data_IF_998548065389
#
_entry.id   IF_998548065389
#
_cell.length_a   1.000
_cell.length_b   1.000
_cell.length_c   1.000
_cell.angle_alpha   90.00
_cell.angle_beta   90.00
_cell.angle_gamma   90.00
#
_symmetry.space_group_name_H-M   'P 1'
#
loop_
_entity.id
_entity.type
_entity.pdbx_description
1 polymer ?
#
# COMPACT_ATOMS: atom_id res chain seq x y z
N UNK A 1 3.80 14.33 20.57
CA UNK A 1 3.96 13.06 19.65
C UNK A 1 4.74 12.38 18.28
N UNK A 2 5.12 11.31 17.75
CA UNK A 2 5.67 11.39 16.30
C UNK A 2 4.37 11.05 15.46
N UNK A 3 4.18 11.57 14.71
CA UNK A 3 3.53 10.77 13.66
C UNK A 3 3.32 9.40 13.36
N UNK A 4 2.84 8.55 13.45
CA UNK A 4 2.36 7.27 13.16
C UNK A 4 3.26 6.77 12.21
N UNK A 5 3.41 6.96 11.11
CA UNK A 5 4.04 7.16 10.12
C UNK A 5 5.75 6.64 10.26
N UNK A 6 6.69 6.98 11.12
CA UNK A 6 7.55 6.77 11.61
C UNK A 6 7.71 5.31 12.44
N UNK A 7 6.72 4.91 12.94
CA UNK A 7 7.27 3.83 13.28
C UNK A 7 7.21 2.52 12.56
N UNK A 8 7.27 2.84 11.45
CA UNK A 8 7.88 2.15 9.87
C UNK A 8 8.61 2.22 9.33
N UNK A 9 9.27 3.55 9.35
CA UNK A 9 10.59 3.57 8.52
C UNK A 9 11.56 3.26 9.42
N UNK A 10 12.47 1.87 8.22
CA UNK A 10 13.85 1.06 8.26
C UNK A 10 13.09 -0.01 8.40
N UNK A 11 12.11 -0.77 8.23
CA UNK A 11 11.97 -1.64 8.03
C UNK A 11 12.61 -2.39 6.71
N UNK A 12 13.09 -3.45 6.44
CA UNK A 12 13.70 -3.75 5.26
C UNK A 12 12.99 -3.95 4.71
N UNK A 13 12.71 -3.62 3.28
CA UNK A 13 12.64 -4.97 2.40
C UNK A 13 12.96 -6.35 2.17
N UNK A 14 11.44 -7.41 2.42
CA UNK A 14 11.35 -8.53 1.79
C UNK A 14 10.49 -9.08 1.16
N UNK A 15 10.85 -9.87 -0.05
CA UNK A 15 9.77 -9.91 -0.53
C UNK A 15 8.76 -10.78 -0.11
N UNK A 16 9.07 -11.49 0.24
CA UNK A 16 8.39 -12.58 1.25
C UNK A 16 8.34 -12.44 2.70
N UNK A 17 8.53 -11.04 3.11
CA UNK A 17 8.27 -10.97 4.60
C UNK A 17 6.92 -10.23 4.75
N UNK A 18 6.77 -10.61 5.91
CA UNK A 18 5.31 -10.61 6.34
C UNK A 18 5.31 -9.39 7.74
N UNK A 19 6.24 -8.64 8.43
CA UNK A 19 6.39 -8.12 9.83
C UNK A 19 7.43 -7.65 10.06
N UNK A 20 7.79 -6.53 11.16
CA UNK A 20 8.98 -5.96 10.93
C UNK A 20 10.35 -6.88 11.36
N UNK A 21 10.33 -7.99 11.50
CA UNK A 21 11.98 -8.84 11.84
C UNK A 21 11.71 -9.97 10.20
N UNK A 22 11.07 -10.48 9.92
CA UNK A 22 11.43 -10.74 8.53
C UNK A 22 11.47 -9.90 7.42
N UNK A 23 11.05 -8.39 7.58
CA UNK A 23 10.59 -7.73 6.57
C UNK A 23 9.51 -7.62 6.02
N UNK A 24 9.33 -6.43 4.77
CA UNK A 24 7.67 -6.52 4.40
C UNK A 24 8.13 -6.11 3.05
N UNK A 25 6.96 -6.61 2.25
CA UNK A 25 7.28 -6.00 0.92
C UNK A 25 5.94 -4.53 0.67
N UNK A 26 5.93 -4.17 -0.29
CA UNK A 26 4.86 -2.84 -0.65
C UNK A 26 3.20 -3.52 -0.20
N UNK A 27 2.85 -4.82 0.17
CA UNK A 27 1.44 -5.15 0.44
C UNK A 27 1.37 -5.39 1.88
N UNK A 28 2.49 -6.23 2.23
CA UNK A 28 2.64 -6.38 3.79
C UNK A 28 2.72 -5.36 4.67
N UNK A 29 3.38 -4.21 4.08
CA UNK A 29 3.44 -3.04 4.90
C UNK A 29 2.39 -2.40 5.15
N UNK A 30 1.08 -2.43 4.18
CA UNK A 30 0.14 -1.89 4.21
C UNK A 30 -0.58 -2.57 5.41
N UNK A 31 -0.93 -4.16 5.21
CA UNK A 31 -1.23 -4.90 6.01
C UNK A 31 -1.10 -4.98 7.53
N UNK A 32 0.28 -4.40 7.86
CA UNK A 32 0.94 -4.42 8.70
C UNK A 32 0.20 -2.85 9.75
N UNK A 33 0.42 -2.10 8.79
CA UNK A 33 -0.25 -0.05 9.33
C UNK A 33 -1.50 -0.62 9.62
N UNK A 34 -2.76 -1.16 8.55
CA UNK A 34 -3.60 -1.07 9.18
C UNK A 34 -4.09 -1.88 10.19
N UNK A 35 -3.25 -2.82 10.32
CA UNK A 35 -3.15 -3.61 11.82
C UNK A 35 -3.33 -3.06 12.77
N UNK A 36 -1.74 -2.86 13.30
CA UNK A 36 -1.45 -1.42 13.92
C UNK A 36 -2.17 -0.31 14.33
N UNK A 37 -2.47 0.17 13.36
CA UNK A 37 -3.16 1.34 13.59
C UNK A 37 -4.76 1.56 13.81
N UNK A 38 -5.23 0.23 13.20
CA UNK A 38 -6.81 0.02 12.69
C UNK A 38 -7.63 -1.23 13.40
N UNK A 39 -6.50 -2.12 14.01
CA UNK A 39 -7.12 -3.23 14.17
C UNK A 39 -7.95 -4.06 13.30
N UNK A 40 -7.46 -3.82 11.78
CA UNK A 40 -8.00 -4.56 10.51
C UNK A 40 -7.05 -5.22 9.99
N UNK A 41 -7.56 -6.50 9.81
CA UNK A 41 -6.46 -7.27 9.37
C UNK A 41 -6.75 -7.68 7.76
N UNK A 42 -6.29 -7.15 7.00
CA UNK A 42 -6.34 -7.09 5.74
C UNK A 42 -5.73 -8.71 4.93
N UNK A 43 -6.28 -9.00 4.24
CA UNK A 43 -5.93 -10.24 3.28
C UNK A 43 -4.40 -10.23 3.07
N UNK A 44 -3.71 -11.26 3.51
CA UNK A 44 -2.42 -11.45 3.10
C UNK A 44 -2.74 -13.13 2.49
N UNK A 45 -2.85 -12.51 1.23
CA UNK A 45 -2.92 -13.90 -0.30
C UNK A 45 -1.19 -14.48 0.31
N UNK A 46 -0.64 -15.30 0.82
CA UNK A 46 0.58 -15.48 1.26
C UNK A 46 0.49 -17.02 0.21
N UNK A 47 -0.19 -16.72 -1.33
CA UNK A 47 0.30 -17.65 -2.24
C UNK A 47 1.04 -17.42 -3.00
N UNK A 48 2.35 -17.75 -3.80
CA UNK A 48 3.16 -17.52 -4.69
C UNK A 48 2.44 -16.55 -5.60
N UNK A 49 3.48 -15.77 -5.17
CA UNK A 49 3.59 -13.95 -6.22
C UNK A 49 4.71 -14.47 -6.51
N UNK A 50 4.81 -14.62 -7.66
CA UNK A 50 6.30 -15.65 -8.51
C UNK A 50 5.91 -16.24 -9.69
N UNK A 51 5.19 -14.47 -11.14
CA UNK A 51 5.83 -14.57 -11.92
C UNK A 51 4.83 -12.84 -12.59
N UNK A 52 5.24 -12.67 -13.51
CA UNK A 52 4.98 -11.51 -14.37
C UNK A 52 3.41 -11.60 -15.20
N UNK A 53 2.53 -12.61 -14.67
CA UNK A 53 1.04 -13.47 -14.60
C UNK A 53 -0.05 -12.74 -13.55
N UNK A 54 0.59 -12.08 -12.77
CA UNK A 54 0.18 -11.89 -11.72
C UNK A 54 -0.40 -10.77 -11.62
N UNK A 55 0.22 -10.10 -12.74
CA UNK A 55 -0.72 -8.61 -12.76
C UNK A 55 -2.07 -8.66 -13.27
N UNK A 56 -2.24 -9.74 -13.76
CA UNK A 56 -4.00 -9.89 -14.20
C UNK A 56 -4.59 -10.40 -13.09
N UNK A 57 -4.22 -11.10 -12.26
CA UNK A 57 -4.72 -11.80 -11.61
C UNK A 57 -4.25 -10.94 -9.75
N UNK A 58 -3.71 -9.80 -9.94
CA UNK A 58 -4.01 -8.56 -8.98
C UNK A 58 -5.10 -7.62 -9.53
N UNK A 59 -4.92 -7.37 -11.01
CA UNK A 59 -6.56 -6.60 -11.39
C UNK A 59 -7.88 -7.64 -11.06
N UNK A 60 -7.53 -9.06 -11.37
CA UNK A 60 -8.97 -9.97 -10.84
C UNK A 60 -9.32 -9.79 -9.35
N UNK A 61 -8.19 -10.45 -8.41
CA UNK A 61 -8.57 -9.99 -7.11
C UNK A 61 -8.80 -8.93 -6.77
N UNK A 62 -8.25 -7.82 -7.26
CA UNK A 62 -9.36 -6.21 -7.54
C UNK A 62 -10.67 -5.88 -7.42
N UNK A 63 -10.84 -6.73 -8.67
CA UNK A 63 -11.92 -7.13 -9.19
C UNK A 63 -12.95 -7.13 -8.30
N UNK A 64 -12.58 -8.65 -8.17
CA UNK A 64 -13.70 -9.69 -7.13
C UNK A 64 -14.02 -9.39 -5.57
N UNK A 65 -12.87 -8.70 -5.05
CA UNK A 65 -12.93 -8.06 -3.76
C UNK A 65 -12.92 -6.73 -3.26
N UNK A 66 -11.92 -6.13 -3.76
CA UNK A 66 -11.81 -4.79 -3.71
C UNK A 66 -13.47 -3.76 -3.85
N UNK A 67 -13.77 -4.59 -5.10
CA UNK A 67 -15.27 -3.57 -4.69
C UNK A 67 -15.98 -3.64 -3.60
N UNK A 68 -16.01 -4.45 -2.45
CA UNK A 68 -16.18 -4.53 -1.41
C UNK A 68 -15.74 -3.72 -0.55
N UNK A 69 -14.61 -3.73 -0.49
CA UNK A 69 -13.49 -3.04 0.74
C UNK A 69 -13.49 -1.58 0.18
N UNK A 70 -12.95 -1.05 -0.50
CA UNK A 70 -12.49 0.06 -1.32
C UNK A 70 -12.93 0.61 -2.34
N UNK A 71 -13.39 2.07 -2.10
CA UNK A 71 -13.56 3.16 -3.12
C UNK A 71 -12.78 3.94 -3.37
N UNK A 72 -12.73 4.15 -4.74
CA UNK A 72 -11.71 5.01 -5.41
C UNK A 72 -11.77 6.57 -4.73
N UNK A 73 -10.91 7.05 -4.97
CA UNK A 73 -11.10 8.72 -4.53
C UNK A 73 -10.24 9.75 -5.38
N UNK A 74 -10.79 10.80 -5.58
CA UNK A 74 -9.87 11.93 -5.99
C UNK A 74 -8.93 12.64 -5.28
N UNK A 75 -9.27 12.71 -4.07
CA UNK A 75 -8.35 13.78 -3.38
C UNK A 75 -8.17 12.77 -2.16
N UNK A 76 -6.45 12.16 -2.16
CA UNK A 76 -6.66 11.06 -1.11
C UNK A 76 -6.09 12.26 0.63
N UNK A 77 -6.42 10.95 1.49
CA UNK A 77 -6.31 11.27 3.19
C UNK A 77 -5.36 10.51 3.33
N UNK A 78 -5.25 10.86 4.43
CA UNK A 78 -4.25 9.62 5.30
C UNK A 78 -4.71 8.30 5.71
N UNK A 79 -3.84 7.44 5.48
CA UNK A 79 -4.12 6.01 5.30
C UNK A 79 -4.93 5.32 3.87
N UNK A 80 -5.23 6.69 3.34
CA UNK A 80 -5.50 5.95 2.03
C UNK A 80 -4.04 5.27 0.63
N UNK A 81 -4.78 4.69 0.05
CA UNK A 81 -3.38 3.95 -0.98
C UNK A 81 -3.56 4.25 -1.99
N UNK A 82 -2.56 4.73 -2.32
CA UNK A 82 -1.84 5.13 -3.85
C UNK A 82 -1.12 3.64 -4.50
N UNK A 83 -2.00 3.49 -5.63
CA UNK A 83 -1.43 2.27 -6.74
C UNK A 83 -1.09 2.70 -7.22
N UNK A 84 -0.02 2.39 -7.81
CA UNK A 84 0.93 2.69 -9.11
C UNK A 84 1.61 1.53 -9.98
N UNK A 85 1.36 2.32 -11.17
CA UNK A 85 2.13 0.86 -12.37
C UNK A 85 4.20 0.83 -12.36
N UNK A 86 4.14 -0.33 -12.40
CA UNK A 86 5.91 -0.88 -12.29
C UNK A 86 5.98 -1.90 -13.37
N UNK A 87 6.67 -1.30 -14.84
CA UNK A 87 6.56 -1.94 -16.09
C UNK A 87 5.33 -1.85 -16.63
N UNK A 88 4.78 -3.40 -16.87
CA UNK A 88 3.63 -3.19 -17.36
C UNK A 88 2.42 -3.27 -16.79
N UNK A 89 2.35 -3.46 -15.69
CA UNK A 89 1.04 -3.63 -14.33
C UNK A 89 1.23 -3.23 -13.39
N UNK A 90 0.31 -2.99 -12.66
CA UNK A 90 -0.17 -2.07 -11.46
C UNK A 90 0.17 -2.81 -9.97
N UNK A 91 1.24 -3.25 -9.98
CA UNK A 91 2.00 -4.14 -9.08
C UNK A 91 2.88 -3.16 -7.85
N UNK A 92 2.35 -2.34 -7.44
CA UNK A 92 3.27 -1.38 -6.49
C UNK A 92 1.95 -0.63 -5.91
N UNK A 93 2.10 -0.05 -4.35
CA UNK A 93 1.23 0.45 -3.40
C UNK A 93 1.94 1.18 -2.16
N UNK A 94 1.26 2.55 -1.67
CA UNK A 94 1.72 3.18 -0.86
C UNK A 94 1.19 3.54 -0.17
N UNK A 95 1.08 3.63 1.59
CA UNK A 95 0.03 4.10 2.34
C UNK A 95 -0.09 5.83 2.58
N UNK A 96 -0.53 6.63 2.08
CA UNK A 96 -0.97 8.04 2.06
C UNK A 96 -0.47 8.41 3.59
N UNK A 97 0.22 9.06 3.79
CA UNK A 97 0.72 9.73 4.99
C UNK A 97 0.10 10.91 4.96
N UNK A 98 0.33 12.05 3.90
CA UNK A 98 -0.37 13.53 3.88
C UNK A 98 -0.59 13.48 2.12
N UNK A 99 -1.08 14.13 1.45
CA UNK A 99 -1.24 14.90 0.49
C UNK A 99 -0.15 14.66 0.03
N UNK A 100 1.02 14.28 -1.38
CA UNK A 100 2.04 14.45 -1.55
C UNK A 100 2.81 13.36 -1.45
N UNK A 101 2.59 12.58 -0.10
CA UNK A 101 3.69 11.42 0.65
C UNK A 101 2.69 10.49 0.73
N UNK A 102 4.17 9.24 0.71
CA UNK A 102 3.53 7.68 0.95
C UNK A 102 4.72 7.40 1.92
N UNK A 103 4.07 6.48 2.70
CA UNK A 103 4.95 5.35 3.12
C UNK A 103 4.81 4.26 2.38
N UNK A 104 6.28 3.82 1.96
CA UNK A 104 6.01 2.44 0.80
C UNK A 104 7.17 1.74 1.39
N UNK A 105 7.76 0.61 0.74
CA UNK A 105 9.07 0.04 0.25
C UNK A 105 9.34 -0.75 -0.50
N UNK A 106 10.31 -0.76 -1.47
CA UNK A 106 10.57 -0.64 -2.67
C UNK A 106 11.98 -1.65 -2.92
N UNK A 107 12.18 -2.94 -3.25
CA UNK A 107 13.55 -3.41 -4.37
C UNK A 107 14.65 -3.65 -3.13
N UNK A 108 15.73 -3.51 -3.23
CA UNK A 108 16.55 -3.92 -1.98
C UNK A 108 16.78 -2.49 -0.77
N UNK A 109 15.64 -1.61 -0.79
CA UNK A 109 15.42 -0.39 0.13
C UNK A 109 14.94 -0.98 1.63
N UNK A 110 14.83 -0.17 2.04
CA UNK A 110 13.78 -0.04 3.26
C UNK A 110 12.54 0.82 3.31
N UNK A 111 11.46 0.59 3.97
CA UNK A 111 10.47 1.75 4.30
C UNK A 111 10.67 2.42 4.89
N UNK A 112 9.91 4.37 3.93
CA UNK A 112 10.53 4.87 4.07
C UNK A 112 9.33 5.84 3.73
N UNK A 113 9.64 6.82 3.82
CA UNK A 113 8.45 8.32 3.44
C UNK A 113 9.05 8.60 1.45
N UNK A 114 8.62 9.11 0.79
CA UNK A 114 8.27 9.30 -0.48
C UNK A 114 7.30 10.32 -0.92
N UNK A 115 7.65 11.09 -1.75
CA UNK A 115 7.17 11.88 -2.35
C UNK A 115 6.53 10.74 -3.67
N UNK A 116 5.37 11.01 -3.89
CA UNK A 116 4.65 10.37 -4.90
C UNK A 116 4.31 11.47 -6.22
N UNK A 117 3.38 12.74 -5.71
CA UNK A 117 3.63 14.04 -6.48
C UNK A 117 4.31 14.90 -7.00
N UNK A 118 6.03 13.83 -7.11
CA UNK A 118 6.99 14.45 -8.14
C UNK A 118 7.41 12.99 -7.94
N UNK A 119 8.86 13.40 -9.23
CA UNK A 119 9.73 12.65 -9.25
C UNK A 119 9.18 10.84 -10.33
N UNK A 120 9.88 9.98 -9.62
CA UNK A 120 10.17 8.69 -10.17
C UNK A 120 8.08 8.64 -10.44
N UNK A 121 7.81 8.49 -8.93
CA UNK A 121 6.27 7.68 -8.45
C UNK A 121 5.04 8.63 -9.60
N UNK A 122 5.22 10.06 -9.49
CA UNK A 122 4.19 11.22 -10.19
C UNK A 122 3.54 10.59 -11.64
N UNK A 123 4.46 9.73 -12.55
CA UNK A 123 4.21 9.38 -13.90
C UNK A 123 3.79 7.92 -13.47
N UNK A 124 3.77 7.37 -12.59
CA UNK A 124 3.19 5.96 -12.38
C UNK A 124 1.95 5.97 -11.25
N UNK A 125 1.67 6.79 -10.76
CA UNK A 125 0.49 6.91 -10.41
C UNK A 125 -1.20 6.90 -10.90
N UNK A 126 -1.91 6.00 -10.90
CA UNK A 126 -2.89 5.30 -11.55
C UNK A 126 -4.28 5.96 -10.64
N UNK A 127 -4.56 5.63 -9.24
CA UNK A 127 -5.65 5.90 -8.50
C UNK A 127 -5.16 5.90 -6.97
N UNK A 128 -6.25 6.66 -6.11
CA UNK A 128 -6.08 6.14 -4.71
C UNK A 128 -7.32 5.62 -4.35
N UNK A 129 -7.31 4.44 -3.22
CA UNK A 129 -8.08 3.85 -2.71
C UNK A 129 -8.00 4.40 -1.35
N UNK A 130 -9.47 4.18 -0.77
CA UNK A 130 -9.95 4.30 0.33
C UNK A 130 -10.66 3.35 0.87
N UNK A 131 -9.79 2.67 2.20
CA UNK A 131 -10.62 1.68 3.11
C UNK A 131 -12.00 2.11 3.15
N UNK A 132 -13.52 1.37 2.93
CA UNK A 132 -14.83 1.58 3.43
C UNK A 132 -15.06 1.40 4.64
N UNK A 133 -14.11 0.85 5.77
CA UNK A 133 -14.36 0.76 6.94
C UNK A 133 -13.63 2.53 7.68
N UNK A 134 -12.53 3.35 6.45
CA UNK A 134 -12.16 4.27 7.02
C UNK A 134 -13.04 5.46 6.77
N UNK A 135 -14.26 5.35 5.93
CA UNK A 135 -15.41 6.16 5.44
C UNK A 135 -16.85 6.04 6.19
N UNK A 136 -16.58 5.16 7.20
CA UNK A 136 -17.74 5.37 8.47
C UNK A 136 -17.26 5.95 9.59
N UNK A 137 -15.87 6.66 9.93
CA UNK A 137 -15.58 7.17 11.18
C UNK A 137 -15.72 8.87 10.84
N UNK A 138 -16.14 9.81 10.04
CA UNK A 138 -16.33 10.70 9.40
C UNK A 138 -17.90 10.75 9.67
N UNK A 139 -18.23 11.08 10.95
CA UNK A 139 -19.12 11.19 11.93
C UNK A 139 -19.53 12.22 12.94
#
# INVERSE_FOLDING_TARGET
>A
MAHWSQDYVGIPHAPHGIDRESGVNCWTLVCLTYREQFDIDLPTYTGDFVSIDEAAEIETLFADEAAIRWSVVDTPAEFDLAIFRRGRFETHVGVIVRPGVMLHVVGEDQAKLERYDNGVWKPRLKRFLRHLERLQVAA
#
